data_IF_234135166303
#
_entry.id   IF_234135166303
#
_cell.length_a   1.000
_cell.length_b   1.000
_cell.length_c   1.000
_cell.angle_alpha   90.00
_cell.angle_beta   90.00
_cell.angle_gamma   90.00
#
_symmetry.space_group_name_H-M   'P 1'
#
loop_
_entity.id
_entity.type
_entity.pdbx_description
1 polymer ?
#
# COMPACT_ATOMS: atom_id res chain seq x y z
N UNK A 1 -14.60 -8.31 -17.53
CA UNK A 1 -13.58 -7.87 -16.21
C UNK A 1 -14.27 -6.47 -15.89
N UNK A 2 -15.28 -6.36 -15.02
CA UNK A 2 -15.82 -5.23 -14.20
C UNK A 2 -15.19 -4.37 -13.82
N UNK A 3 -15.08 -3.06 -13.97
CA UNK A 3 -14.77 -2.09 -13.26
C UNK A 3 -15.91 -0.93 -12.32
N UNK A 4 -15.72 -0.26 -11.29
CA UNK A 4 -16.25 0.31 -10.71
C UNK A 4 -15.85 0.79 -9.78
N UNK A 5 -15.92 2.77 -9.76
CA UNK A 5 -15.60 3.52 -8.64
C UNK A 5 -16.43 3.74 -7.61
N UNK A 6 -16.39 3.60 -6.51
CA UNK A 6 -17.22 3.76 -4.85
C UNK A 6 -16.34 4.66 -4.31
N UNK A 7 -17.00 5.18 -3.56
CA UNK A 7 -16.75 6.26 -2.73
C UNK A 7 -16.81 5.52 -1.36
N UNK A 8 -15.82 5.97 -0.42
CA UNK A 8 -16.25 5.70 0.83
C UNK A 8 -16.74 6.31 2.15
N UNK A 9 -17.36 7.43 1.15
CA UNK A 9 -17.94 8.77 1.84
C UNK A 9 -18.99 9.03 1.43
N UNK A 10 -20.06 9.19 1.97
CA UNK A 10 -21.34 9.89 1.38
C UNK A 10 -21.04 11.06 0.83
N UNK A 11 -20.54 12.23 1.72
CA UNK A 11 -20.19 13.32 2.09
C UNK A 11 -18.63 13.67 1.16
N UNK A 12 -17.93 12.76 0.87
CA UNK A 12 -16.80 12.97 0.06
C UNK A 12 -16.34 11.94 -1.04
N UNK A 13 -15.92 12.64 -2.18
CA UNK A 13 -15.40 12.57 -3.54
C UNK A 13 -14.19 11.78 -3.66
N UNK A 14 -13.09 12.39 -2.84
CA UNK A 14 -11.35 12.35 -3.04
C UNK A 14 -11.26 10.63 -2.58
N UNK A 15 -12.15 9.76 -1.95
CA UNK A 15 -11.58 8.38 -1.22
C UNK A 15 -12.76 7.88 -1.73
N UNK A 16 -11.56 6.86 -2.58
CA UNK A 16 -12.51 5.76 -3.37
C UNK A 16 -11.93 4.21 -3.55
N UNK A 17 -12.59 3.41 -3.30
CA UNK A 17 -12.32 1.87 -3.91
C UNK A 17 -12.85 1.63 -5.18
N UNK A 18 -11.42 1.66 -6.41
CA UNK A 18 -11.68 1.21 -7.48
C UNK A 18 -11.69 -0.43 -8.06
N UNK A 19 -12.66 -0.90 -8.72
CA UNK A 19 -12.71 -2.42 -8.59
C UNK A 19 -12.01 -2.61 -10.22
N UNK A 20 -11.48 -4.11 -10.06
CA UNK A 20 -10.91 -4.80 -11.54
C UNK A 20 -11.14 -5.98 -11.26
N UNK A 21 -12.43 -6.75 -11.34
CA UNK A 21 -13.13 -8.19 -10.51
C UNK A 21 -13.53 -8.59 -11.98
N UNK A 22 -13.50 -9.68 -12.15
CA UNK A 22 -13.06 -11.34 -12.91
C UNK A 22 -14.41 -11.59 -13.04
N UNK A 23 -15.59 -11.40 -14.57
CA UNK A 23 -16.37 -12.15 -14.67
C UNK A 23 -16.29 -13.68 -14.51
N UNK A 24 -17.25 -14.66 -14.27
CA UNK A 24 -16.57 -15.99 -14.24
C UNK A 24 -17.53 -16.24 -15.14
N UNK A 25 -18.56 -15.61 -15.97
CA UNK A 25 -19.71 -16.22 -16.70
C UNK A 25 -19.66 -17.18 -17.52
N UNK A 26 -18.31 -17.43 -17.96
CA UNK A 26 -17.55 -18.90 -18.69
C UNK A 26 -16.37 -19.36 -18.25
N UNK A 27 -16.20 -19.29 -16.99
CA UNK A 27 -14.91 -20.03 -16.50
C UNK A 27 -15.33 -21.12 -16.43
N UNK A 28 -13.52 -22.50 -16.97
CA UNK A 28 -13.67 -24.18 -16.68
C UNK A 28 -13.62 -23.84 -15.12
N UNK A 29 -13.03 -22.99 -14.28
CA UNK A 29 -13.30 -22.73 -13.28
C UNK A 29 -13.89 -22.95 -12.14
N UNK A 30 -15.28 -23.25 -12.85
CA UNK A 30 -16.80 -23.17 -12.20
C UNK A 30 -16.69 -22.11 -11.40
N UNK A 31 -17.66 -22.12 -10.10
CA UNK A 31 -18.06 -21.02 -9.02
C UNK A 31 -17.20 -20.73 -7.94
N UNK A 32 -15.89 -20.64 -8.19
CA UNK A 32 -15.11 -20.57 -7.38
C UNK A 32 -15.12 -18.84 -6.68
N UNK A 33 -14.76 -18.75 -5.37
CA UNK A 33 -14.30 -16.69 -5.32
C UNK A 33 -12.86 -17.31 -5.31
N UNK A 34 -12.29 -16.00 -5.78
CA UNK A 34 -10.67 -15.70 -6.17
C UNK A 34 -10.02 -14.78 -5.23
N UNK A 35 -8.93 -15.11 -4.64
CA UNK A 35 -8.03 -13.96 -3.86
C UNK A 35 -7.92 -12.97 -4.51
N UNK A 36 -8.21 -12.00 -3.40
CA UNK A 36 -7.88 -10.56 -4.12
C UNK A 36 -6.79 -9.78 -3.10
N UNK A 37 -6.79 -8.50 -4.13
CA UNK A 37 -5.30 -7.72 -3.46
C UNK A 37 -5.66 -6.73 -3.88
N UNK A 38 -5.49 -5.48 -2.32
CA UNK A 38 -5.97 -4.63 -2.45
C UNK A 38 -5.17 -3.52 -2.20
N UNK A 39 -4.68 -2.58 -3.23
CA UNK A 39 -3.64 -2.01 -3.76
C UNK A 39 -3.83 -0.34 -2.89
N UNK A 40 -3.00 -0.15 -2.11
CA UNK A 40 -2.93 1.55 -1.99
C UNK A 40 -1.80 2.14 -2.46
N UNK A 41 -1.44 3.09 -3.50
CA UNK A 41 -0.80 3.54 -4.18
C UNK A 41 0.05 4.47 -3.04
N UNK A 42 1.48 4.77 -3.52
CA UNK A 42 2.32 6.27 -3.20
C UNK A 42 1.61 7.14 -3.18
N UNK A 43 2.82 8.10 -3.23
CA UNK A 43 2.76 9.72 -3.33
C UNK A 43 2.66 10.72 -1.99
N UNK A 44 3.46 10.37 -1.26
CA UNK A 44 3.85 11.09 -0.56
C UNK A 44 2.82 11.55 0.75
N UNK A 45 1.52 10.80 0.64
CA UNK A 45 0.30 11.37 1.28
C UNK A 45 -0.09 12.52 0.93
N UNK A 46 0.17 13.28 -0.39
CA UNK A 46 -0.19 14.42 -1.13
C UNK A 46 -0.83 13.93 -2.08
N UNK A 47 -1.05 12.72 -2.41
CA UNK A 47 -1.57 12.22 -3.35
C UNK A 47 -1.55 10.68 -3.43
N UNK A 48 -2.63 10.15 -4.58
CA UNK A 48 -2.27 8.80 -4.84
C UNK A 48 -1.84 8.61 -6.19
N UNK A 49 -0.63 7.97 -6.33
CA UNK A 49 0.16 8.21 -7.75
C UNK A 49 -0.49 7.00 -8.62
N UNK A 50 -0.83 7.35 -10.27
CA UNK A 50 -1.69 6.73 -10.40
C UNK A 50 -0.65 5.88 -11.07
N UNK A 51 0.50 6.01 -11.32
CA UNK A 51 1.38 5.15 -12.09
C UNK A 51 1.40 3.38 -11.33
N UNK A 52 0.97 3.70 -10.04
CA UNK A 52 1.04 2.22 -8.75
C UNK A 52 0.06 1.86 -8.38
N UNK A 53 -1.25 2.21 -9.64
CA UNK A 53 -2.68 2.02 -9.00
C UNK A 53 -3.32 1.14 -10.40
N UNK A 54 -3.57 1.25 -11.31
CA UNK A 54 -4.37 0.85 -12.56
C UNK A 54 -3.25 -0.32 -13.06
N UNK A 55 -2.01 0.26 -13.61
CA UNK A 55 -1.58 -0.73 -13.88
C UNK A 55 -1.04 -1.79 -13.09
N UNK A 56 -0.75 -1.79 -11.89
CA UNK A 56 -0.84 -2.92 -10.78
C UNK A 56 -1.70 -3.80 -10.25
N UNK A 57 -2.86 -3.17 -10.24
CA UNK A 57 -4.62 -3.53 -10.72
C UNK A 57 -4.31 -5.20 -11.93
N UNK A 58 -4.23 -4.11 -12.51
CA UNK A 58 -4.37 -5.44 -14.14
C UNK A 58 -3.99 -6.42 -14.28
N UNK A 59 -1.97 -5.90 -13.68
CA UNK A 59 -1.47 -7.18 -13.65
C UNK A 59 -1.63 -8.22 -12.52
N UNK A 60 -1.83 -7.91 -11.87
CA UNK A 60 -2.87 -8.69 -10.59
C UNK A 60 -3.42 -9.44 -10.57
N UNK A 61 -4.65 -8.71 -11.41
CA UNK A 61 -6.22 -9.50 -12.55
C UNK A 61 -5.68 -10.50 -13.57
N UNK A 62 -4.76 -9.95 -14.11
CA UNK A 62 -4.48 -10.91 -15.35
C UNK A 62 -3.80 -12.16 -14.65
N UNK A 63 -2.85 -12.12 -13.17
CA UNK A 63 -2.42 -13.35 -12.29
C UNK A 63 -3.62 -13.86 -12.02
N UNK A 64 -5.15 -13.52 -11.79
CA UNK A 64 -6.09 -14.24 -11.35
C UNK A 64 -6.74 -13.72 -10.27
N UNK A 65 -5.99 -12.99 -9.76
CA UNK A 65 -6.65 -12.12 -8.12
C UNK A 65 -8.00 -11.09 -8.83
N UNK A 66 -8.67 -11.31 -7.98
CA UNK A 66 -9.45 -10.03 -7.50
C UNK A 66 -8.50 -8.85 -7.30
N UNK A 67 -8.78 -7.16 -8.24
CA UNK A 67 -7.82 -6.63 -7.79
C UNK A 67 -8.59 -5.37 -7.45
N UNK A 68 -8.26 -4.44 -6.22
CA UNK A 68 -8.59 -3.06 -5.61
C UNK A 68 -7.97 -2.04 -6.06
N UNK A 69 -8.00 -0.68 -6.31
CA UNK A 69 -7.44 0.69 -5.78
C UNK A 69 -7.93 1.18 -4.82
N UNK A 70 -7.60 1.47 -3.49
CA UNK A 70 -7.94 2.35 -2.57
C UNK A 70 -6.99 3.83 -2.80
N UNK A 71 -7.65 4.64 -3.58
CA UNK A 71 -7.58 6.34 -3.21
C UNK A 71 -7.72 6.05 -1.51
N UNK A 72 -6.81 6.21 -0.92
CA UNK A 72 -7.17 7.05 0.40
C UNK A 72 -6.92 8.37 0.91
N UNK A 73 -7.47 9.08 1.85
CA UNK A 73 -7.23 10.94 2.37
C UNK A 73 -5.76 10.93 1.67
N UNK A 74 -5.23 11.97 1.26
CA UNK A 74 -4.45 12.57 0.80
C UNK A 74 -4.64 14.19 0.95
N UNK A 75 -3.25 15.13 1.07
CA UNK A 75 -3.62 16.60 1.13
C UNK A 75 -3.93 17.13 -0.17
N UNK A 76 -3.59 16.94 -1.56
CA UNK A 76 -3.89 17.31 -2.54
C UNK A 76 -5.68 16.46 -3.34
N UNK A 77 -6.51 17.03 -3.73
CA UNK A 77 -7.26 16.19 -4.50
C UNK A 77 -6.64 15.28 -5.55
N UNK A 78 -7.56 14.11 -6.30
CA UNK A 78 -6.48 13.54 -6.72
C UNK A 78 -6.41 14.20 -8.47
N UNK A 79 -7.63 15.07 -9.12
CA UNK A 79 -7.03 16.06 -10.16
C UNK A 79 -6.78 16.32 -9.86
N UNK A 80 -5.69 17.63 -8.87
CA UNK A 80 -5.33 18.23 -8.72
C UNK A 80 -3.71 18.43 -9.60
N UNK A 81 -3.33 19.05 -9.91
CA UNK A 81 -1.67 19.42 -9.60
C UNK A 81 -0.97 19.78 -8.19
N UNK A 82 0.07 18.78 -8.21
CA UNK A 82 0.85 18.87 -7.47
C UNK A 82 1.31 20.31 -6.54
N UNK A 83 1.08 21.36 -6.11
CA UNK A 83 1.89 22.51 -6.57
C UNK A 83 2.79 22.81 -4.75
N UNK A 84 3.92 22.91 -5.02
CA UNK A 84 4.57 22.68 -3.20
C UNK A 84 4.96 24.21 -2.88
N UNK A 85 4.44 24.72 -1.83
CA UNK A 85 4.09 26.00 -1.25
C UNK A 85 5.74 26.49 -1.50
N UNK A 86 5.98 27.33 -1.36
CA UNK A 86 7.34 28.54 -0.90
C UNK A 86 7.28 28.24 0.53
N UNK A 87 9.00 28.52 0.87
CA UNK A 87 8.88 28.40 1.97
C UNK A 87 8.62 29.45 3.16
N UNK A 88 8.05 30.29 2.35
CA UNK A 88 6.89 31.54 3.52
C UNK A 88 5.42 30.82 3.77
N UNK A 89 5.00 29.86 3.12
CA UNK A 89 3.52 30.40 3.04
C UNK A 89 3.62 28.87 3.84
N UNK A 90 2.08 29.05 4.32
CA UNK A 90 1.60 28.46 5.33
C UNK A 90 1.09 27.61 5.22
N UNK A 91 1.41 25.70 5.40
CA UNK A 91 0.67 24.59 5.21
C UNK A 91 -0.94 24.37 5.82
N UNK A 92 -2.17 24.49 4.59
CA UNK A 92 -3.06 24.88 5.52
C UNK A 92 -3.30 22.81 6.09
N UNK A 93 -3.58 22.92 7.57
CA UNK A 93 -3.99 21.32 7.95
C UNK A 93 -5.48 20.71 7.88
N UNK A 94 -5.07 19.67 7.11
CA UNK A 94 -6.47 19.19 6.78
C UNK A 94 -6.20 17.66 7.74
N UNK A 95 -7.60 17.77 8.48
CA UNK A 95 -7.80 16.95 9.61
C UNK A 95 -8.26 15.76 8.95
N UNK A 96 -9.00 15.47 7.96
CA UNK A 96 -8.62 14.36 7.36
C UNK A 96 -7.71 13.47 6.60
N UNK A 97 -7.13 13.81 6.21
CA UNK A 97 -5.40 13.52 5.93
C UNK A 97 -4.50 12.79 6.77
N UNK A 98 -4.65 13.11 8.52
CA UNK A 98 -3.84 13.30 9.04
C UNK A 98 -3.88 11.58 9.89
N UNK A 99 -3.16 11.40 10.07
CA UNK A 99 -3.11 9.72 10.69
C UNK A 99 -3.83 9.87 12.35
N UNK A 100 -4.89 8.92 12.06
CA UNK A 100 -4.95 7.83 11.58
C UNK A 100 -5.84 7.68 10.28
N UNK A 101 -6.43 8.73 9.92
CA UNK A 101 -7.32 8.26 8.57
C UNK A 101 -7.38 7.52 7.43
N UNK A 102 -6.06 8.05 6.94
CA UNK A 102 -5.69 7.33 5.96
C UNK A 102 -5.49 5.78 6.07
N UNK A 103 -4.65 5.49 7.35
CA UNK A 103 -5.02 3.67 7.75
C UNK A 103 -6.34 2.97 7.79
N UNK A 104 -7.43 4.00 8.53
CA UNK A 104 -8.73 3.69 8.78
C UNK A 104 -9.29 2.86 7.63
N UNK A 105 -9.19 3.86 6.41
CA UNK A 105 -9.72 4.03 5.26
C UNK A 105 -9.31 2.44 4.84
N UNK A 106 -8.08 1.97 5.22
CA UNK A 106 -8.12 0.72 4.41
C UNK A 106 -8.69 -0.65 5.30
N UNK A 107 -9.22 -0.59 6.23
CA UNK A 107 -10.38 -1.36 6.81
C UNK A 107 -11.58 -0.88 6.34
N UNK A 108 -12.15 0.22 6.14
CA UNK A 108 -12.90 0.48 5.41
C UNK A 108 -13.16 -0.25 3.49
N UNK A 109 -12.14 -0.01 3.36
CA UNK A 109 -11.98 -0.73 2.17
C UNK A 109 -11.87 -2.48 2.22
N UNK A 110 -11.49 -2.87 2.94
CA UNK A 110 -11.62 -4.75 3.41
C UNK A 110 -13.00 -5.07 3.67
N UNK A 111 -14.30 -3.70 4.77
CA UNK A 111 -15.42 -4.33 4.98
C UNK A 111 -16.26 -4.22 3.97
N UNK A 112 -15.96 -3.37 2.68
CA UNK A 112 -16.95 -2.68 1.85
C UNK A 112 -16.47 -4.16 0.89
N UNK A 113 -15.56 -4.73 0.50
CA UNK A 113 -15.20 -5.97 -0.57
C UNK A 113 -15.65 -7.12 0.01
N UNK A 114 -16.02 -7.39 1.75
CA UNK A 114 -16.54 -8.46 2.63
C UNK A 114 -18.05 -8.39 2.03
N UNK A 115 -18.43 -6.88 2.54
CA UNK A 115 -19.83 -6.97 1.90
C UNK A 115 -20.51 -7.06 0.07
N UNK A 116 -19.50 -6.71 -0.68
CA UNK A 116 -19.88 -7.40 -1.91
C UNK A 116 -19.30 -8.26 -2.43
N UNK A 117 -18.69 -9.36 -1.15
CA UNK A 117 -18.42 -10.43 -1.62
C UNK A 117 -18.51 -11.39 -2.83
N UNK A 118 -19.88 -12.04 -2.45
CA UNK A 118 -20.53 -12.79 -3.14
C UNK A 118 -20.61 -12.47 -4.80
N UNK A 119 -20.76 -10.87 -4.70
CA UNK A 119 -21.12 -10.33 -6.54
C UNK A 119 -19.82 -10.09 -6.89
N UNK A 120 -18.67 -10.08 -6.46
CA UNK A 120 -17.30 -9.76 -6.68
C UNK A 120 -16.61 -11.16 -6.76
N UNK A 121 -16.72 -12.12 -6.56
CA UNK A 121 -16.14 -13.26 -6.21
C UNK A 121 -15.35 -13.31 -5.66
N UNK A 122 -15.11 -12.80 -4.64
CA UNK A 122 -14.05 -12.71 -3.70
C UNK A 122 -14.15 -13.71 -2.48
N UNK A 123 -12.49 -14.69 -2.65
CA UNK A 123 -12.62 -14.60 -1.05
C UNK A 123 -12.34 -14.22 -0.20
N UNK A 124 -13.42 -13.95 0.85
CA UNK A 124 -12.74 -12.93 1.86
C UNK A 124 -11.61 -13.30 3.42
N UNK A 125 -11.21 -14.37 2.94
CA UNK A 125 -10.05 -15.13 3.49
C UNK A 125 -8.46 -14.66 3.08
N UNK A 126 -8.73 -14.84 1.78
CA UNK A 126 -7.65 -14.42 1.32
C UNK A 126 -7.55 -13.13 0.37
N UNK A 127 -7.61 -11.80 1.36
CA UNK A 127 -7.09 -10.76 0.82
C UNK A 127 -5.79 -10.25 1.56
N UNK A 128 -4.78 -9.73 -0.12
CA UNK A 128 -3.57 -9.43 0.57
C UNK A 128 -3.45 -8.21 0.25
N UNK A 129 -2.65 -6.98 1.19
CA UNK A 129 -2.83 -5.19 0.89
C UNK A 129 -1.68 -5.39 0.50
N UNK A 130 -1.23 -4.79 -0.89
CA UNK A 130 0.12 -4.38 -1.56
C UNK A 130 0.16 -2.86 -1.51
N UNK A 131 1.07 -2.14 -1.06
CA UNK A 131 1.19 -0.47 -1.09
C UNK A 131 2.85 -0.48 -1.83
N UNK A 132 3.00 0.89 -2.16
CA UNK A 132 3.84 1.57 -2.47
C UNK A 132 4.75 2.97 -1.86
N UNK A 133 5.23 3.12 -1.77
CA UNK A 133 5.94 4.51 -0.79
C UNK A 133 5.25 4.79 0.52
N UNK A 134 4.97 5.80 0.10
CA UNK A 134 3.42 6.27 1.17
C UNK A 134 2.38 5.26 1.46
N UNK A 135 2.03 4.69 0.54
CA UNK A 135 1.22 3.40 0.69
C UNK A 135 1.38 2.58 0.99
N UNK A 136 2.50 1.94 0.70
CA UNK A 136 3.21 0.73 1.55
C UNK A 136 3.63 1.31 2.97
N UNK A 137 3.85 2.40 3.66
CA UNK A 137 4.11 2.47 4.69
C UNK A 137 2.50 2.79 5.45
N UNK A 138 1.53 3.22 4.98
CA UNK A 138 -0.04 3.05 5.30
C UNK A 138 -0.38 1.47 5.61
N UNK A 139 -0.17 0.95 4.42
CA UNK A 139 -0.18 -0.73 4.72
C UNK A 139 -0.11 -1.21 5.73
N UNK A 140 0.98 -1.02 5.93
CA UNK A 140 2.71 -1.68 7.05
C UNK A 140 2.30 -1.23 8.66
N UNK A 141 1.63 0.23 8.44
CA UNK A 141 0.84 0.87 9.95
C UNK A 141 -0.21 -0.09 10.06
N UNK A 142 -1.34 -0.28 9.29
CA UNK A 142 -2.69 -1.39 9.56
C UNK A 142 -1.88 -2.24 9.61
N UNK A 143 -1.23 -2.86 9.12
CA UNK A 143 -1.04 -4.37 9.27
C UNK A 143 -0.34 -4.86 10.50
N UNK A 144 0.06 -4.19 11.37
CA UNK A 144 0.62 -3.63 12.70
C UNK A 144 -0.29 -3.21 13.36
N UNK A 145 -1.67 -2.82 13.08
CA UNK A 145 -2.42 -2.10 14.32
C UNK A 145 -4.11 -2.82 14.35
N UNK A 146 -4.75 -3.18 12.65
CA UNK A 146 -5.87 -3.88 12.53
C UNK A 146 -6.37 -4.54 13.65
N UNK A 147 -5.84 -5.04 14.55
CA UNK A 147 -6.40 -5.76 15.40
C UNK A 147 -6.58 -4.64 17.04
N UNK A 148 -6.04 -3.56 16.70
CA UNK A 148 -5.90 -2.29 17.87
C UNK A 148 -7.23 -2.19 18.55
N UNK A 149 -8.09 -1.31 19.64
CA UNK A 149 -9.25 -1.13 19.45
C UNK A 149 -9.42 0.57 18.65
N UNK A 150 -8.12 1.48 18.42
CA UNK A 150 -8.55 2.24 17.48
C UNK A 150 -9.14 1.97 16.27
N UNK A 151 -8.61 0.72 15.42
CA UNK A 151 -8.99 0.11 14.86
C UNK A 151 -10.84 -0.61 14.48
N UNK A 152 -10.69 -1.14 15.75
CA UNK A 152 -12.14 -1.73 16.13
C UNK A 152 -12.98 -0.82 17.04
N UNK A 153 -12.60 -0.02 17.25
CA UNK A 153 -13.56 0.99 17.98
C UNK A 153 -13.97 2.21 16.67
N UNK A 154 -13.53 2.34 15.41
CA UNK A 154 -13.86 3.11 14.49
C UNK A 154 -14.67 2.29 13.06
N UNK A 155 -14.54 1.70 13.58
CA UNK A 155 -14.95 0.43 12.15
C UNK A 155 -15.98 -0.40 12.66
N UNK A 156 -16.12 -0.47 14.16
CA UNK A 156 -17.34 -1.36 14.52
C UNK A 156 -17.48 -2.62 14.38
N UNK A 157 -16.70 -3.52 14.38
CA UNK A 157 -16.48 -4.43 13.58
C UNK A 157 -15.62 -5.59 14.74
N UNK A 158 -15.43 -6.81 14.84
CA UNK A 158 -14.83 -7.84 15.08
C UNK A 158 -13.53 -7.60 14.08
N UNK A 159 -12.25 -8.02 14.57
CA UNK A 159 -10.81 -8.15 14.14
C UNK A 159 -10.92 -9.45 13.09
N UNK A 160 -11.58 -10.42 13.09
CA UNK A 160 -11.87 -11.74 12.13
C UNK A 160 -11.73 -10.82 10.70
N UNK A 161 -12.61 -9.87 10.76
CA UNK A 161 -12.89 -9.00 9.17
C UNK A 161 -12.03 -8.06 8.78
N UNK A 162 -11.21 -8.03 9.86
CA UNK A 162 -10.11 -7.13 9.35
C UNK A 162 -8.58 -7.50 9.16
N UNK A 163 -8.69 -8.87 8.96
CA UNK A 163 -6.90 -9.47 8.97
C UNK A 163 -6.63 -9.75 7.31
N UNK A 164 -5.32 -8.76 6.56
CA UNK A 164 -4.87 -9.40 5.83
C UNK A 164 -4.33 -10.92 5.91
N UNK A 165 -4.22 -11.54 5.42
CA UNK A 165 -3.61 -13.02 4.85
C UNK A 165 -1.59 -12.60 4.38
N UNK A 166 -1.39 -11.48 4.08
CA UNK A 166 -0.29 -10.87 3.46
C UNK A 166 0.36 -9.44 3.60
N UNK A 167 0.84 -8.83 3.15
CA UNK A 167 1.27 -7.82 2.74
C UNK A 167 2.55 -8.10 1.40
N UNK A 168 1.96 -7.00 0.78
CA UNK A 168 3.14 -6.32 0.00
C UNK A 168 3.59 -4.77 -0.34
N UNK A 169 5.07 -4.80 0.64
CA UNK A 169 5.36 -4.04 0.50
C UNK A 169 6.66 -3.05 -0.22
N UNK A 170 6.06 -2.41 -1.43
CA UNK A 170 7.17 -1.55 -2.26
C UNK A 170 7.88 -0.14 -2.00
N UNK A 171 9.62 -0.51 -1.79
CA UNK A 171 9.99 1.05 -2.09
C UNK A 171 9.55 1.44 -0.56
N UNK A 172 8.68 1.30 0.75
CA UNK A 172 8.55 1.30 1.92
C UNK A 172 9.13 2.57 2.65
N UNK A 173 8.89 3.84 3.16
CA UNK A 173 9.37 3.97 4.38
C UNK A 173 8.63 3.52 5.51
N UNK A 174 9.64 2.82 6.16
CA UNK A 174 9.66 1.35 7.01
C UNK A 174 10.35 2.10 8.58
N UNK A 175 11.06 3.11 8.39
CA UNK A 175 11.67 4.03 9.89
C UNK A 175 12.01 5.37 9.31
N UNK A 176 11.11 6.16 10.45
CA UNK A 176 10.93 7.79 10.25
C UNK A 176 12.23 8.28 10.33
N UNK A 177 13.07 7.47 11.18
CA UNK A 177 14.53 8.11 11.72
C UNK A 177 15.14 7.97 10.22
N UNK A 178 14.91 7.73 9.28
CA UNK A 178 15.65 7.26 7.98
C UNK A 178 15.40 8.89 7.15
N UNK A 179 14.54 9.34 7.49
CA UNK A 179 13.45 9.96 6.81
C UNK A 179 13.98 11.99 7.42
N UNK A 180 14.50 12.02 8.71
CA UNK A 180 14.69 12.84 9.24
C UNK A 180 15.58 14.29 8.83
N UNK A 181 15.46 15.51 8.69
CA UNK A 181 15.82 16.68 7.76
C UNK A 181 17.58 16.27 7.51
N UNK A 182 17.60 16.13 8.13
CA UNK A 182 19.47 16.32 8.44
C UNK A 182 19.64 14.54 7.27
N UNK A 183 19.16 13.64 7.15
CA UNK A 183 19.44 12.77 6.44
C UNK A 183 18.99 12.20 5.09
N UNK A 184 18.05 13.28 4.83
CA UNK A 184 17.78 13.39 3.60
C UNK A 184 18.46 14.76 2.42
N UNK A 185 18.29 14.17 1.11
CA UNK A 185 19.04 15.30 0.45
C UNK A 185 18.27 17.08 0.40
N UNK A 186 19.22 17.83 0.56
CA UNK A 186 18.62 19.36 0.54
C UNK A 186 17.55 19.56 -0.13
N UNK A 187 17.10 19.05 -1.35
CA UNK A 187 16.29 19.02 -2.64
C UNK A 187 15.29 18.38 -2.64
N UNK A 188 15.00 17.80 -1.46
CA UNK A 188 14.33 16.86 -1.54
C UNK A 188 13.54 17.54 0.21
N UNK A 189 13.94 18.59 1.13
CA UNK A 189 13.25 18.62 2.05
C UNK A 189 12.03 19.29 2.24
N UNK A 190 11.85 20.06 1.14
CA UNK A 190 10.09 20.55 0.87
C UNK A 190 9.31 19.40 0.83
N UNK A 191 9.80 18.55 -0.05
CA UNK A 191 9.00 17.70 -0.38
C UNK A 191 8.79 16.51 0.89
N UNK A 192 9.01 16.57 1.68
CA UNK A 192 8.97 15.34 3.08
C UNK A 192 8.45 16.62 4.31
N UNK A 193 8.52 18.26 4.16
CA UNK A 193 7.90 18.65 4.84
C UNK A 193 6.25 18.68 4.87
N UNK A 194 6.30 18.90 3.79
CA UNK A 194 4.95 18.55 2.76
C UNK A 194 4.33 17.48 2.89
N UNK A 195 5.06 16.39 2.73
CA UNK A 195 4.43 14.98 3.39
C UNK A 195 4.12 14.94 5.09
N UNK A 196 4.95 15.81 5.94
CA UNK A 196 4.64 15.48 7.30
C UNK A 196 3.38 16.14 7.85
N UNK A 197 3.28 17.59 6.50
CA UNK A 197 2.20 18.04 6.97
C UNK A 197 0.93 17.26 6.89
N UNK A 198 0.93 16.88 5.72
CA UNK A 198 -0.03 15.85 4.96
C UNK A 198 -0.55 14.73 6.20
N UNK A 199 0.23 14.25 6.80
CA UNK A 199 0.08 12.89 7.68
C UNK A 199 0.09 13.17 9.34
N UNK A 200 0.88 14.14 9.27
CA UNK A 200 1.27 14.42 11.04
C UNK A 200 0.49 15.64 11.58
N UNK A 201 0.36 16.97 10.16
CA UNK A 201 -0.39 18.09 10.84
C UNK A 201 0.62 18.93 11.11
N UNK A 202 2.07 18.50 11.00
CA UNK A 202 3.15 19.21 11.52
C UNK A 202 4.33 19.35 10.34
N UNK A 203 4.94 20.16 10.13
CA UNK A 203 6.03 20.28 9.16
C UNK A 203 7.38 19.44 9.22
N UNK A 204 7.70 19.45 10.92
CA UNK A 204 8.80 18.93 11.44
C UNK A 204 9.07 17.63 12.39
N UNK A 205 9.51 16.52 12.53
CA UNK A 205 9.78 15.31 13.25
C UNK A 205 9.96 15.81 14.68
N UNK A 206 9.52 14.97 15.35
CA UNK A 206 9.52 14.57 16.87
C UNK A 206 10.12 13.41 16.93
N UNK A 207 10.91 13.13 17.86
CA UNK A 207 11.27 11.65 18.05
C UNK A 207 10.08 11.04 18.39
N UNK A 208 9.02 11.43 19.21
CA UNK A 208 7.61 10.31 19.30
C UNK A 208 7.09 10.68 17.77
N UNK A 209 7.06 11.40 17.26
CA UNK A 209 6.38 11.43 16.06
C UNK A 209 7.35 9.94 15.29
N UNK A 210 8.79 9.43 14.89
CA UNK A 210 9.50 8.86 14.59
C UNK A 210 9.27 7.81 15.28
N UNK A 211 8.75 7.79 16.40
CA UNK A 211 8.07 6.31 17.49
C UNK A 211 7.14 6.22 17.10
N UNK A 212 6.09 7.13 16.94
CA UNK A 212 4.55 6.50 16.45
C UNK A 212 4.22 6.24 14.73
N UNK A 213 5.12 6.95 13.61
CA UNK A 213 5.14 7.00 12.38
C UNK A 213 5.96 5.83 11.95
N UNK A 214 7.00 5.05 12.90
CA UNK A 214 7.57 4.34 12.35
C UNK A 214 7.10 2.52 12.32
N UNK A 215 6.58 2.03 10.93
CA UNK A 215 6.09 0.75 11.01
C UNK A 215 6.60 -0.28 11.21
N UNK A 216 8.21 -0.19 11.21
CA UNK A 216 9.07 -1.01 11.82
C UNK A 216 9.36 -1.30 13.26
N UNK A 217 9.27 -0.20 13.97
CA UNK A 217 8.56 -0.01 15.45
C UNK A 217 7.68 -0.58 15.84
N UNK A 218 6.33 -1.24 15.01
CA UNK A 218 5.13 -1.22 16.07
C UNK A 218 4.85 -3.17 15.09
N UNK A 219 5.63 -3.57 14.25
CA UNK A 219 5.65 -5.34 14.41
C UNK A 219 5.59 -5.87 15.47
N UNK A 220 4.75 -6.87 15.36
CA UNK A 220 4.14 -7.70 16.36
C UNK A 220 3.58 -9.14 16.12
N UNK A 221 3.18 -10.32 17.23
CA UNK A 221 3.06 -11.51 16.66
C UNK A 221 1.84 -11.31 15.46
N UNK A 222 0.84 -10.36 15.64
CA UNK A 222 -0.27 -10.82 14.88
C UNK A 222 0.07 -9.99 13.49
N UNK A 223 0.92 -9.55 13.33
CA UNK A 223 1.58 -9.09 11.81
C UNK A 223 1.81 -10.10 10.73
N UNK A 224 1.08 -10.06 9.65
CA UNK A 224 0.96 -10.49 8.68
C UNK A 224 2.16 -11.03 8.02
N UNK A 225 2.72 -12.08 7.51
CA UNK A 225 3.72 -12.44 6.81
C UNK A 225 3.80 -11.52 5.46
N UNK A 226 4.97 -11.07 5.20
CA UNK A 226 5.44 -10.08 4.39
C UNK A 226 6.29 -10.32 2.97
N UNK A 227 5.70 -9.78 1.78
CA UNK A 227 6.75 -9.42 1.21
C UNK A 227 7.30 -8.12 0.37
N UNK A 228 8.65 -7.73 0.39
CA UNK A 228 9.36 -6.40 1.16
C UNK A 228 10.07 -6.30 -0.70
N UNK A 229 10.07 -5.19 -1.17
CA UNK A 229 11.40 -5.36 -2.51
C UNK A 229 11.46 -3.68 -2.29
N UNK A 230 12.47 -3.39 -2.94
CA UNK A 230 13.18 -1.95 -3.17
C UNK A 230 14.33 -2.10 -4.14
N UNK A 231 15.13 -0.90 -4.50
CA UNK A 231 16.05 -0.65 -5.03
C UNK A 231 17.06 -0.03 -4.07
N UNK A 232 18.36 -0.38 -4.65
CA UNK A 232 19.71 0.08 -3.55
C UNK A 232 19.83 1.39 -4.06
N UNK A 233 19.64 1.91 -5.39
CA UNK A 233 19.39 3.23 -6.04
C UNK A 233 18.62 4.36 -5.62
N UNK A 234 17.73 3.57 -4.84
CA UNK A 234 16.41 4.74 -4.27
C UNK A 234 17.30 5.47 -3.12
N UNK A 235 17.27 6.90 -3.74
CA UNK A 235 17.78 8.29 -3.08
C UNK A 235 16.48 8.52 -2.33
N UNK A 236 15.54 8.70 -2.47
CA UNK A 236 14.62 9.32 -2.17
C UNK A 236 13.70 8.50 -0.43
N UNK A 237 13.72 7.32 -0.90
CA UNK A 237 13.84 6.29 0.38
C UNK A 237 14.97 5.69 0.64
N UNK A 238 15.33 6.12 1.45
CA UNK A 238 16.84 4.76 1.28
C UNK A 238 16.64 3.47 1.95
N UNK A 239 16.95 2.39 0.94
CA UNK A 239 17.00 0.64 0.63
C UNK A 239 16.98 0.31 2.40
N UNK A 240 17.70 1.63 3.35
CA UNK A 240 17.76 0.87 4.73
C UNK A 240 16.26 0.71 5.35
N UNK A 241 15.39 1.53 4.89
CA UNK A 241 13.89 1.19 5.56
C UNK A 241 13.25 0.06 5.31
N UNK A 242 13.46 -0.58 4.02
CA UNK A 242 13.13 -2.03 3.44
C UNK A 242 13.67 -2.89 4.44
N UNK A 243 15.13 -2.75 4.84
CA UNK A 243 16.39 -3.61 5.51
C UNK A 243 16.09 -3.62 6.71
N UNK A 244 15.23 -2.46 7.38
CA UNK A 244 14.84 -2.58 8.76
C UNK A 244 13.11 -3.10 9.26
N UNK A 245 12.70 -3.07 8.34
CA UNK A 245 11.43 -3.44 8.19
C UNK A 245 11.33 -5.22 8.50
N UNK A 246 12.71 -5.65 7.30
CA UNK A 246 12.77 -6.99 7.29
C UNK A 246 13.39 -7.46 8.99
N UNK A 247 14.25 -6.40 9.15
CA UNK A 247 14.98 -7.02 10.57
C UNK A 247 13.60 -7.29 11.79
N UNK A 248 12.81 -6.16 11.62
CA UNK A 248 11.68 -5.83 12.71
C UNK A 248 10.63 -7.54 12.56
N UNK A 249 10.35 -8.14 11.45
CA UNK A 249 9.77 -9.48 10.90
C UNK A 249 10.80 -10.44 11.39
N UNK A 250 11.75 -10.29 10.81
CA UNK A 250 12.58 -11.44 11.70
C UNK A 250 12.71 -11.64 13.48
N UNK A 251 12.95 -10.47 14.03
CA UNK A 251 12.81 -10.50 15.00
C UNK A 251 11.11 -10.66 16.07
N UNK A 252 10.39 -11.03 15.21
CA UNK A 252 9.46 -11.35 15.93
C UNK A 252 8.77 -12.56 15.20
N UNK A 253 9.78 -13.29 14.52
CA UNK A 253 9.30 -14.69 13.66
C UNK A 253 8.26 -14.93 12.80
N UNK A 254 8.16 -13.39 12.08
CA UNK A 254 7.33 -12.90 10.69
C UNK A 254 7.48 -13.77 9.84
N UNK A 255 7.55 -14.73 8.55
CA UNK A 255 7.74 -15.03 7.73
C UNK A 255 8.03 -13.73 6.56
N UNK A 256 8.60 -13.65 5.96
CA UNK A 256 8.81 -12.67 5.00
C UNK A 256 10.00 -13.27 3.50
N UNK A 257 9.73 -12.75 2.37
CA UNK A 257 10.84 -12.94 1.37
C UNK A 257 10.97 -11.37 1.47
N UNK A 258 12.83 -11.05 1.18
CA UNK A 258 12.40 -9.28 0.45
C UNK A 258 13.92 -9.90 -0.26
N UNK A 259 13.42 -8.63 -1.71
CA UNK A 259 14.33 -8.54 -2.91
C UNK A 259 15.00 -6.99 -2.94
N UNK A 260 15.94 -6.55 -2.89
CA UNK A 260 16.13 -5.55 -3.15
C UNK A 260 16.82 -5.69 -3.95
N UNK A 261 16.70 -4.79 -5.66
CA UNK A 261 17.64 -4.76 -6.97
C UNK A 261 18.23 -3.80 -6.90
N UNK A 262 19.72 -3.91 -7.60
CA UNK A 262 20.60 -2.71 -7.79
C UNK A 262 20.11 -1.47 -7.80
N UNK A 263 19.75 -1.40 -9.24
CA UNK A 263 19.44 -0.14 -9.84
C UNK A 263 18.00 0.25 -9.72
N UNK A 264 17.70 1.57 -10.34
CA UNK A 264 16.64 1.89 -10.15
C UNK A 264 16.30 2.87 -9.37
N UNK A 265 15.49 4.24 -9.90
CA UNK A 265 15.06 5.43 -8.97
C UNK A 265 13.91 4.98 -7.95
N UNK A 266 13.38 5.88 -6.98
CA UNK A 266 12.20 5.90 -6.27
C UNK A 266 10.92 5.89 -7.30
N UNK A 267 9.87 4.89 -7.13
CA UNK A 267 8.20 5.16 -7.64
C UNK A 267 8.94 4.17 -8.82
N UNK A 268 9.14 3.08 -8.91
CA UNK A 268 9.11 2.24 -10.14
C UNK A 268 8.05 1.89 -10.73
N UNK A 269 6.72 1.79 -9.64
CA UNK A 269 6.04 0.61 -9.71
C UNK A 269 6.15 -0.65 -10.87
N UNK A 270 5.41 -1.26 -11.51
CA UNK A 270 5.77 -2.32 -12.56
C UNK A 270 6.96 -2.44 -13.28
N UNK A 271 8.19 -1.12 -13.06
CA UNK A 271 9.49 -1.17 -13.46
C UNK A 271 9.22 -1.31 -15.16
N UNK A 272 7.89 -1.32 -15.49
CA UNK A 272 7.71 -1.43 -17.37
C UNK A 272 7.38 0.16 -18.16
N UNK A 273 7.23 0.23 -19.45
CA UNK A 273 6.54 0.57 -19.87
C UNK A 273 5.50 1.44 -19.77
N UNK A 274 4.58 0.34 -18.88
CA UNK A 274 2.77 0.45 -18.60
C UNK A 274 3.00 1.44 -17.45
N UNK A 275 3.72 1.71 -16.26
CA UNK A 275 3.99 2.59 -15.69
C UNK A 275 5.12 3.21 -15.48
N UNK A 276 5.78 3.83 -16.15
CA UNK A 276 6.70 4.45 -16.22
C UNK A 276 6.79 6.01 -17.54
N UNK A 277 6.85 6.75 -16.55
CA UNK A 277 7.08 8.46 -17.36
C UNK A 277 7.86 8.48 -18.09
N UNK A 278 9.19 8.41 -17.24
CA UNK A 278 10.74 8.21 -18.22
C UNK A 278 11.50 6.99 -18.21
N UNK A 279 12.42 7.14 -19.02
CA UNK A 279 13.29 5.66 -19.12
C UNK A 279 14.13 5.16 -18.38
N UNK A 280 15.05 6.03 -17.21
CA UNK A 280 15.05 5.78 -16.28
C UNK A 280 14.53 4.95 -15.24
N UNK A 281 12.91 5.02 -14.96
CA UNK A 281 11.81 3.84 -14.45
C UNK A 281 11.21 2.75 -15.25
N UNK A 282 11.87 2.25 -16.37
CA UNK A 282 11.93 1.20 -17.03
C UNK A 282 13.25 0.21 -16.48
N UNK A 283 13.08 -0.33 -15.73
CA UNK A 283 14.31 -1.43 -15.21
C UNK A 283 13.69 -3.07 -15.41
N UNK A 284 14.54 -3.90 -15.96
CA UNK A 284 14.00 -5.51 -16.39
C UNK A 284 14.13 -6.39 -15.43
N UNK A 285 15.17 -5.75 -14.20
CA UNK A 285 15.28 -6.76 -12.96
C UNK A 285 14.58 -6.45 -11.69
N UNK A 286 14.33 -5.22 -11.97
CA UNK A 286 12.91 -4.86 -10.86
C UNK A 286 11.75 -5.01 -10.91
N UNK A 287 11.76 -5.49 -12.41
CA UNK A 287 10.12 -5.81 -13.32
C UNK A 287 9.72 -7.15 -12.66
N UNK A 288 10.92 -7.91 -11.96
CA UNK A 288 10.68 -9.23 -11.77
C UNK A 288 10.05 -9.21 -9.76
N UNK A 289 9.69 -8.47 -9.85
CA UNK A 289 9.64 -8.19 -8.66
C UNK A 289 8.11 -8.37 -8.02
N UNK A 290 7.04 -8.80 -9.60
CA UNK A 290 5.98 -8.90 -9.48
C UNK A 290 5.58 -10.41 -9.26
N UNK A 291 6.80 -11.44 -10.26
CA UNK A 291 6.61 -12.23 -11.02
C UNK A 291 7.02 -13.13 -9.62
N UNK A 292 8.09 -13.07 -9.16
CA UNK A 292 8.47 -13.65 -7.38
C UNK A 292 7.20 -12.97 -6.38
N UNK A 293 6.28 -11.81 -6.26
CA UNK A 293 5.88 -11.87 -5.76
C UNK A 293 4.16 -12.59 -5.61
N UNK A 294 4.00 -13.10 -7.43
CA UNK A 294 3.07 -14.15 -7.73
C UNK A 294 3.58 -15.65 -6.84
N UNK A 295 4.84 -15.70 -7.27
CA UNK A 295 5.29 -17.17 -6.46
C UNK A 295 4.96 -17.19 -4.94
N UNK A 296 5.49 -15.93 -4.38
CA UNK A 296 5.21 -15.87 -2.90
C UNK A 296 4.00 -16.26 -2.44
N UNK A 297 2.79 -15.55 -2.93
CA UNK A 297 1.50 -15.64 -3.05
C UNK A 297 0.92 -16.86 -3.01
N UNK A 298 1.22 -17.74 -4.06
CA UNK A 298 0.66 -18.60 -4.39
C UNK A 298 1.18 -19.53 -3.00
N UNK A 299 2.21 -19.67 -2.00
CA UNK A 299 1.89 -20.40 -0.94
C UNK A 299 1.13 -19.90 -0.11
N UNK A 300 -0.05 -18.76 0.03
CA UNK A 300 -1.27 -18.80 0.97
C UNK A 300 -2.47 -18.90 -0.15
N UNK A 301 -2.10 -18.58 -1.13
CA UNK A 301 -3.58 -17.88 -1.87
C UNK A 301 -3.87 -18.80 -2.56
N UNK A 302 -3.27 -19.95 -3.01
CA UNK A 302 -3.38 -21.04 -4.49
C UNK A 302 -4.51 -21.33 -3.86
N UNK A 303 -5.71 -21.37 -5.17
CA UNK A 303 -7.00 -22.31 -5.72
C UNK A 303 -6.75 -24.16 -4.94
N UNK A 304 -7.55 -24.47 -3.80
CA UNK A 304 -7.36 -25.45 -4.32
C UNK A 304 -7.96 -26.09 -5.15
N UNK A 305 -7.80 -27.18 -6.43
CA UNK A 305 -7.73 -27.95 -7.03
C UNK A 305 -8.26 -29.06 -7.37
N UNK A 306 -8.97 -29.81 -7.65
CA UNK A 306 -9.36 -31.13 -7.06
C UNK A 306 -8.01 -32.10 -7.84
N UNK A 307 -7.99 -33.15 -7.09
CA UNK A 307 -6.84 -33.92 -7.87
C UNK A 307 -7.41 -34.67 -9.14
N UNK A 308 -8.38 -34.68 -9.95
CA UNK A 308 -9.02 -35.35 -10.78
C UNK A 308 -10.09 -34.53 -11.25
N UNK A 309 -10.45 -34.37 -12.59
CA UNK A 309 -11.65 -34.07 -13.12
C UNK A 309 -12.97 -34.71 -13.40
#
# INVERSE_FOLDING_TARGET
MYSEKIRLYEDREDVTLTTYVQNDANSLLGDYNRPAILICPGGGYMKCATQEAEPVAIRFAAMGYQAFVLRYSTYFSQDSNVTFPTAKEEIEIKEYCVFPNPMLEIGKAMLLIREHAREWKVDVDRITLCGFSAGAHNVAMYANSWNTNLVLDYLKTSSEHLRPVAVILGYMAGDYYFSKIDQIEVEKEMFFRVSYAAILGKQELTEEDIERMSPSRHVNRDTPPAFLWSTYEDRTVSVKNTIKMAEALANQHIPFDMHIFEEGPHGLSLATQESAKVKKQVNPDAAKWVELAEAWLQKRMALELPETI
#
